data_IF_494011774483
#
_entry.id   IF_494011774483
#
_cell.length_a   1.000
_cell.length_b   1.000
_cell.length_c   1.000
_cell.angle_alpha   90.00
_cell.angle_beta   90.00
_cell.angle_gamma   90.00
#
_symmetry.space_group_name_H-M   'P 1'
#
loop_
_entity.id
_entity.type
_entity.pdbx_description
1 polymer ?
#
# COMPACT_ATOMS: atom_id res chain seq x y z
N UNK A 1 -24.65 21.96 -3.23
CA UNK A 1 -24.29 20.60 -4.34
C UNK A 1 -23.51 19.98 -3.78
N UNK A 2 -23.78 18.35 -4.02
CA UNK A 2 -23.40 17.34 -3.35
C UNK A 2 -21.82 17.13 -3.73
N UNK A 3 -21.00 16.55 -3.26
CA UNK A 3 -19.60 16.36 -4.37
C UNK A 3 -19.68 14.94 -4.45
N UNK A 4 -19.30 14.82 -5.72
CA UNK A 4 -19.23 13.30 -6.21
C UNK A 4 -18.15 12.52 -6.60
N UNK A 5 -16.82 13.15 -5.69
CA UNK A 5 -15.50 13.08 -5.55
C UNK A 5 -15.28 12.65 -7.22
N UNK A 6 -13.77 11.85 -7.24
CA UNK A 6 -13.45 11.65 -8.26
C UNK A 6 -14.13 10.20 -8.63
N UNK A 7 -14.58 10.51 -9.94
CA UNK A 7 -14.66 8.94 -11.15
C UNK A 7 -13.72 8.58 -12.12
N UNK A 8 -13.02 7.93 -12.81
CA UNK A 8 -12.00 7.76 -13.90
C UNK A 8 -11.59 6.55 -14.24
N UNK A 9 -11.71 6.48 -15.30
CA UNK A 9 -11.15 5.43 -16.61
C UNK A 9 -9.93 5.38 -17.12
N UNK A 10 -8.84 5.01 -16.38
CA UNK A 10 -7.33 5.21 -17.20
C UNK A 10 -7.11 4.38 -18.03
N UNK A 11 -6.41 5.00 -19.51
CA UNK A 11 -6.09 3.79 -20.71
C UNK A 11 -4.49 4.75 -20.22
N UNK A 12 -3.59 4.22 -20.45
CA UNK A 12 -1.93 4.83 -20.81
C UNK A 12 -1.57 3.53 -21.32
N UNK A 13 -0.98 3.54 -22.77
CA UNK A 13 0.33 3.14 -23.40
C UNK A 13 1.36 3.32 -22.82
N UNK A 14 2.07 2.14 -22.68
CA UNK A 14 3.96 2.70 -22.37
C UNK A 14 4.05 1.51 -23.19
N UNK A 15 5.42 1.58 -23.82
CA UNK A 15 6.30 0.38 -24.75
C UNK A 15 6.72 -0.66 -24.18
N UNK A 16 6.51 -0.60 -22.71
CA UNK A 16 6.76 -2.28 -21.82
C UNK A 16 5.43 -2.52 -21.23
N UNK A 17 4.46 -1.99 -21.09
CA UNK A 17 3.06 -2.21 -20.38
C UNK A 17 1.91 -0.99 -20.96
N UNK A 18 0.74 -1.36 -20.50
CA UNK A 18 -0.29 -0.74 -20.56
C UNK A 18 -1.12 -0.59 -19.28
N UNK A 19 -1.47 0.60 -18.91
CA UNK A 19 -2.31 0.77 -17.67
C UNK A 19 -3.72 0.63 -18.48
N UNK A 20 -4.67 -0.25 -17.64
CA UNK A 20 -6.24 0.08 -17.47
C UNK A 20 -6.86 -0.41 -16.77
N UNK A 21 -7.13 0.92 -15.85
CA UNK A 21 -7.84 0.83 -14.47
C UNK A 21 -8.95 1.75 -14.83
N UNK A 22 -10.15 1.77 -13.91
CA UNK A 22 -11.06 2.50 -13.22
C UNK A 22 -10.76 2.71 -11.54
N UNK A 23 -10.56 3.69 -11.43
CA UNK A 23 -10.44 4.03 -9.77
C UNK A 23 -11.59 5.35 -9.28
N UNK A 24 -12.90 4.95 -8.67
CA UNK A 24 -13.77 5.55 -8.26
C UNK A 24 -13.49 6.42 -6.93
N UNK A 25 -13.16 7.53 -6.27
CA UNK A 25 -12.87 7.92 -4.59
C UNK A 25 -13.99 8.60 -4.18
N UNK A 26 -14.47 8.68 -3.52
CA UNK A 26 -15.94 9.57 -2.76
C UNK A 26 -15.04 10.60 -2.03
N UNK A 27 -15.76 11.92 -1.73
CA UNK A 27 -15.25 13.12 -0.92
C UNK A 27 -14.88 12.38 0.41
N UNK A 28 -13.85 12.59 0.91
CA UNK A 28 -13.48 12.31 2.49
C UNK A 28 -12.64 11.01 2.24
N UNK A 29 -12.56 10.22 1.31
CA UNK A 29 -12.39 9.07 1.30
C UNK A 29 -11.09 8.67 0.64
N UNK A 30 -10.13 7.80 1.50
CA UNK A 30 -8.57 7.68 1.07
C UNK A 30 -8.60 6.48 0.32
N UNK A 31 -8.09 6.29 -0.84
CA UNK A 31 -7.58 5.43 -1.95
C UNK A 31 -6.35 5.10 -1.33
N UNK A 32 -5.50 3.46 -1.01
CA UNK A 32 -4.45 3.40 -1.32
C UNK A 32 -4.21 2.52 -2.36
N UNK A 33 -3.56 3.13 -3.73
CA UNK A 33 -3.05 2.13 -4.93
C UNK A 33 -1.78 1.35 -4.16
N UNK A 34 -1.87 -0.19 -4.56
CA UNK A 34 -0.58 -0.79 -3.77
C UNK A 34 -0.19 -1.79 -5.35
N UNK A 35 0.45 -2.21 -4.85
CA UNK A 35 1.05 -3.05 -6.29
C UNK A 35 2.74 -3.42 -6.56
N UNK A 36 3.23 -4.63 -7.20
CA UNK A 36 4.64 -4.01 -7.61
C UNK A 36 5.08 -3.03 -7.88
N UNK A 37 6.48 -3.54 -8.04
CA UNK A 37 7.30 -1.87 -9.24
C UNK A 37 7.28 -2.16 -10.46
N UNK A 38 6.58 -1.15 -11.22
CA UNK A 38 6.49 -1.39 -12.69
C UNK A 38 4.73 -1.84 -13.07
N UNK A 39 3.92 -1.78 -11.43
CA UNK A 39 2.47 -1.65 -11.82
C UNK A 39 1.72 -0.96 -12.49
N UNK A 40 2.40 0.52 -12.56
CA UNK A 40 1.78 1.73 -13.12
C UNK A 40 0.93 2.25 -12.23
N UNK A 41 1.16 2.02 -10.67
CA UNK A 41 0.74 2.97 -9.76
C UNK A 41 1.36 4.61 -9.86
N UNK A 42 2.39 5.06 -10.28
CA UNK A 42 2.73 6.37 -10.51
C UNK A 42 2.28 6.65 -11.65
N UNK A 43 2.00 6.12 -12.83
CA UNK A 43 1.52 6.14 -13.81
C UNK A 43 -0.05 6.68 -13.53
N UNK A 44 -0.84 6.05 -13.15
CA UNK A 44 -1.92 6.59 -12.54
C UNK A 44 -1.95 7.63 -11.96
N UNK A 45 -0.88 7.98 -10.57
CA UNK A 45 -0.90 9.42 -10.04
C UNK A 45 -0.50 10.38 -11.37
N UNK A 46 0.40 10.49 -11.67
CA UNK A 46 0.42 11.47 -13.11
C UNK A 46 -0.65 11.38 -14.11
N UNK A 47 -1.56 10.37 -14.31
CA UNK A 47 -2.21 11.09 -15.48
C UNK A 47 -3.51 11.58 -14.77
N UNK A 48 -4.09 11.35 -13.59
CA UNK A 48 -5.03 11.90 -12.85
C UNK A 48 -4.19 13.33 -12.35
N UNK A 49 -2.93 13.92 -11.84
CA UNK A 49 -2.38 15.02 -12.16
C UNK A 49 -2.59 16.05 -13.80
N UNK A 50 -2.39 15.09 -14.48
CA UNK A 50 -2.58 15.39 -16.07
C UNK A 50 -0.76 15.96 -16.61
N UNK A 51 0.16 15.14 -15.63
CA UNK A 51 1.53 15.32 -15.97
C UNK A 51 1.65 14.06 -17.18
N UNK A 52 0.86 12.84 -16.77
CA UNK A 52 1.04 11.76 -18.36
C UNK A 52 0.06 11.73 -18.91
N UNK A 53 -0.17 12.18 -20.34
CA UNK A 53 -1.41 11.91 -21.30
C UNK A 53 -1.60 10.61 -21.29
N UNK A 54 -2.99 10.79 -21.29
CA UNK A 54 -3.82 9.62 -21.34
C UNK A 54 -3.71 8.82 -22.68
N UNK A 55 -3.87 7.94 -22.95
CA UNK A 55 -4.26 6.92 -24.41
C UNK A 55 -5.96 6.87 -24.71
N UNK A 56 -6.61 6.66 -23.75
CA UNK A 56 -7.84 6.77 -23.51
C UNK A 56 -8.70 7.19 -22.22
N UNK A 57 -10.34 6.90 -22.00
CA UNK A 57 -10.19 6.75 -20.68
C UNK A 57 -11.05 8.55 -20.56
N UNK A 58 -11.56 8.50 -19.48
CA UNK A 58 -12.16 9.98 -19.13
C UNK A 58 -11.58 10.14 -17.22
N UNK A 59 -11.12 11.18 -16.95
CA UNK A 59 -11.21 11.72 -15.70
C UNK A 59 -12.37 12.96 -15.27
N UNK A 60 -13.34 12.71 -13.95
CA UNK A 60 -14.13 13.44 -13.73
C UNK A 60 -14.09 13.80 -12.63
N UNK A 61 -14.23 14.82 -12.04
CA UNK A 61 -13.98 15.44 -10.04
C UNK A 61 -15.37 16.45 -10.32
N UNK A 62 -15.82 16.17 -9.11
CA UNK A 62 -17.57 16.56 -8.75
C UNK A 62 -18.20 16.90 -9.93
N UNK A 63 -17.92 15.80 -10.96
CA UNK A 63 -18.73 15.88 -12.04
C UNK A 63 -18.31 16.62 -13.64
N UNK A 64 -17.20 17.32 -13.31
CA UNK A 64 -16.25 18.20 -13.89
C UNK A 64 -15.08 17.34 -14.99
N UNK A 65 -15.62 17.35 -16.26
CA UNK A 65 -14.36 16.81 -16.48
C UNK A 65 -12.83 17.32 -16.08
N UNK A 66 -11.76 16.60 -15.68
CA UNK A 66 -10.67 17.05 -15.40
C UNK A 66 -9.23 16.34 -16.87
N UNK A 67 -9.57 15.68 -17.64
CA UNK A 67 -8.76 14.86 -18.81
C UNK A 67 -8.50 16.14 -19.88
N UNK A 68 -9.82 16.83 -19.99
CA UNK A 68 -9.57 17.94 -20.84
C UNK A 68 -8.75 19.47 -20.17
N UNK A 69 -8.57 19.29 -19.12
CA UNK A 69 -7.83 20.08 -18.40
C UNK A 69 -6.49 20.75 -18.59
N UNK A 70 -5.33 21.34 -18.53
CA UNK A 70 -4.06 21.19 -18.30
C UNK A 70 -3.65 21.34 -16.57
N UNK A 71 -2.52 20.60 -16.18
CA UNK A 71 -2.43 20.00 -14.92
C UNK A 71 -2.74 21.71 -14.04
N UNK A 72 -2.10 22.65 -14.54
CA UNK A 72 -2.36 23.94 -13.74
C UNK A 72 -3.71 24.38 -13.20
N UNK A 73 -4.63 23.94 -14.26
CA UNK A 73 -6.01 24.22 -13.81
C UNK A 73 -6.55 23.20 -13.03
N UNK A 74 -6.26 22.00 -13.01
CA UNK A 74 -7.15 21.10 -12.02
C UNK A 74 -6.78 21.59 -10.45
N UNK A 75 -7.71 21.23 -10.00
CA UNK A 75 -8.16 21.40 -8.47
C UNK A 75 -7.33 20.44 -7.56
N UNK A 76 -5.98 20.00 -7.71
CA UNK A 76 -5.42 18.81 -7.58
C UNK A 76 -4.09 19.76 -6.29
N UNK A 77 -3.77 18.80 -5.25
CA UNK A 77 -2.91 19.07 -4.82
C UNK A 77 -1.68 17.82 -5.33
N UNK A 78 -1.19 17.82 -4.72
CA UNK A 78 0.17 16.56 -5.23
C UNK A 78 1.70 16.43 -4.18
N UNK A 79 1.74 15.95 -3.32
CA UNK A 79 3.27 15.62 -3.00
C UNK A 79 3.48 14.66 -3.62
N UNK A 80 4.93 14.82 -4.31
CA UNK A 80 6.18 13.95 -4.87
C UNK A 80 6.61 13.09 -3.98
N UNK A 81 7.27 11.81 -4.27
CA UNK A 81 8.10 10.94 -3.50
C UNK A 81 9.23 11.88 -2.74
N UNK A 82 10.23 12.92 -3.63
CA UNK A 82 11.29 13.58 -3.02
C UNK A 82 10.55 14.92 -2.50
N UNK A 83 9.32 15.12 -2.49
CA UNK A 83 8.59 16.36 -1.89
C UNK A 83 9.23 17.32 -3.15
N UNK A 84 9.98 17.33 -3.45
CA UNK A 84 10.39 18.52 -4.68
C UNK A 84 10.05 19.98 -4.41
N UNK A 85 10.36 20.16 -2.88
CA UNK A 85 10.49 21.88 -2.77
C UNK A 85 11.39 22.81 -3.08
N UNK A 86 11.00 23.70 -3.45
CA UNK A 86 11.96 24.74 -4.45
C UNK A 86 12.98 25.59 -3.32
N UNK A 87 14.42 24.75 -3.45
CA UNK A 87 15.42 25.03 -2.65
C UNK A 87 16.31 26.60 -2.06
N UNK A 88 15.78 27.61 -3.44
CA UNK A 88 15.59 28.96 -3.47
C UNK A 88 14.60 29.84 -2.53
N UNK A 89 13.69 28.94 -1.85
CA UNK A 89 12.46 29.92 -1.38
C UNK A 89 12.10 29.26 0.01
N UNK A 90 11.97 30.17 1.27
CA UNK A 90 11.50 29.14 2.40
C UNK A 90 10.51 28.44 2.54
N UNK A 91 10.02 28.09 3.89
CA UNK A 91 9.50 27.12 3.42
C UNK A 91 7.66 27.36 3.64
N UNK A 92 8.14 29.04 3.94
CA UNK A 92 6.65 30.33 3.96
C UNK A 92 6.58 30.02 2.57
N UNK A 93 7.27 30.53 2.31
CA UNK A 93 7.33 30.85 0.47
C UNK A 93 7.16 29.72 -0.75
N UNK A 94 7.42 28.48 -0.16
CA UNK A 94 6.99 27.25 -0.87
C UNK A 94 5.79 26.77 -0.62
N UNK A 95 5.13 27.10 0.93
CA UNK A 95 3.54 27.16 1.01
C UNK A 95 2.59 28.36 0.30
N UNK A 96 3.09 29.82 0.13
CA UNK A 96 2.39 30.69 -0.59
C UNK A 96 2.67 30.61 -1.89
N UNK A 97 3.31 29.40 -2.44
CA UNK A 97 3.79 29.34 -3.88
C UNK A 97 2.45 29.64 -5.20
N UNK A 98 1.70 28.25 -4.77
CA UNK A 98 0.78 28.12 -4.85
C UNK A 98 -0.05 29.06 -5.66
N UNK A 99 -1.06 29.88 -4.26
CA UNK A 99 -1.84 30.38 -4.36
C UNK A 99 -1.52 31.65 -4.72
N UNK A 100 -0.08 32.52 -4.86
CA UNK A 100 0.60 33.88 -5.58
C UNK A 100 0.26 32.84 -7.03
N UNK A 101 0.37 32.10 -7.53
CA UNK A 101 0.43 31.37 -8.92
C UNK A 101 -1.22 31.68 -9.19
N UNK A 102 -1.76 31.40 -8.29
CA UNK A 102 -3.48 31.58 -8.77
C UNK A 102 -4.03 32.70 -8.78
N UNK A 103 -3.12 34.19 -8.53
CA UNK A 103 -2.80 35.07 -8.52
C UNK A 103 -3.63 36.47 -7.19
N UNK A 104 -3.35 35.06 -6.00
CA UNK A 104 -3.66 35.72 -4.17
C UNK A 104 -2.58 36.93 -4.05
N UNK A 105 -2.63 37.80 -3.62
CA UNK A 105 -2.05 38.74 -3.26
C UNK A 105 -0.64 38.28 -2.25
N UNK A 106 0.68 38.76 -2.51
CA UNK A 106 1.64 38.00 -1.75
C UNK A 106 1.32 38.32 -0.49
N UNK A 107 0.93 39.27 0.30
CA UNK A 107 0.64 39.28 1.38
C UNK A 107 -0.53 38.58 2.34
N UNK A 108 -1.28 38.12 1.29
CA UNK A 108 -2.59 37.36 2.16
C UNK A 108 -2.00 35.66 1.81
N UNK A 109 -1.60 35.44 0.47
CA UNK A 109 -0.43 34.12 0.41
C UNK A 109 -0.20 33.73 1.78
N UNK A 110 1.23 34.65 2.15
CA UNK A 110 1.72 34.34 2.63
C UNK A 110 1.15 34.08 4.37
N UNK A 111 0.41 35.13 4.92
CA UNK A 111 -0.73 34.94 6.04
C UNK A 111 -1.23 33.46 6.18
N UNK A 112 -2.00 33.13 4.65
CA UNK A 112 -2.21 32.00 5.29
C UNK A 112 -1.46 30.86 5.39
N UNK A 113 0.20 30.82 4.27
CA UNK A 113 0.83 29.52 4.22
C UNK A 113 1.53 29.91 5.52
N UNK A 114 1.75 30.75 6.59
CA UNK A 114 1.79 30.76 8.34
C UNK A 114 0.90 29.58 9.05
N UNK A 115 -0.52 30.50 9.26
CA UNK A 115 -1.44 29.23 9.70
C UNK A 115 -1.47 28.09 8.92
N UNK A 116 -1.01 27.27 7.73
CA UNK A 116 -0.86 26.29 7.42
C UNK A 116 0.37 25.71 8.03
N UNK A 117 1.42 26.22 8.04
CA UNK A 117 2.79 25.89 8.19
C UNK A 117 2.46 25.85 10.12
N UNK A 118 1.52 26.46 10.81
CA UNK A 118 1.38 26.34 12.23
C UNK A 118 0.24 25.05 12.63
N UNK A 119 -0.79 24.77 11.75
CA UNK A 119 -1.45 23.30 11.91
C UNK A 119 -0.55 21.99 11.72
N UNK A 120 0.81 22.26 10.75
CA UNK A 120 1.37 21.01 10.53
C UNK A 120 2.80 21.63 11.35
N UNK A 121 2.70 22.22 12.43
CA UNK A 121 3.71 22.35 13.43
C UNK A 121 5.24 22.94 13.14
N UNK A 122 5.13 23.72 12.13
CA UNK A 122 6.41 24.27 11.78
C UNK A 122 6.37 25.77 12.10
N UNK A 123 5.62 26.65 12.84
CA UNK A 123 5.16 27.82 12.83
C UNK A 123 7.01 28.56 13.06
N UNK A 124 7.64 28.00 13.53
CA UNK A 124 9.25 28.28 13.85
C UNK A 124 10.08 27.72 12.90
N UNK A 125 10.08 27.50 11.83
CA UNK A 125 10.64 27.15 10.69
C UNK A 125 10.38 27.49 9.16
N UNK A 126 8.96 28.56 9.42
CA UNK A 126 8.90 29.38 8.31
C UNK A 126 9.84 29.73 7.48
N UNK A 127 10.56 30.03 7.80
CA UNK A 127 11.97 31.22 7.42
C UNK A 127 13.08 29.92 6.87
N UNK A 128 13.29 29.03 7.35
CA UNK A 128 13.74 27.44 7.17
C UNK A 128 13.83 27.60 5.30
N UNK A 129 15.33 27.38 4.96
CA UNK A 129 15.09 26.47 3.55
C UNK A 129 14.99 25.45 3.55
N UNK A 130 14.86 24.49 2.50
CA UNK A 130 15.00 22.81 2.53
C UNK A 130 16.01 22.12 2.90
N UNK A 131 17.25 23.05 2.08
CA UNK A 131 17.69 21.82 3.20
C UNK A 131 18.45 22.06 4.64
N UNK A 132 17.83 22.85 5.30
CA UNK A 132 17.91 23.18 6.82
C UNK A 132 16.28 22.57 7.33
N UNK A 133 15.95 21.83 6.57
CA UNK A 133 14.93 20.96 7.13
C UNK A 133 14.82 19.11 7.59
N UNK A 134 14.59 18.72 8.39
CA UNK A 134 14.65 17.65 8.60
C UNK A 134 13.74 16.80 7.29
N UNK A 135 13.73 15.21 7.03
CA UNK A 135 12.74 14.81 6.18
C UNK A 135 11.66 14.82 6.59
N UNK A 136 10.98 14.90 8.15
CA UNK A 136 9.52 15.09 8.24
C UNK A 136 9.09 16.27 7.96
N UNK A 137 10.42 17.08 8.15
CA UNK A 137 9.94 19.01 8.30
C UNK A 137 9.35 19.29 6.99
N UNK A 138 10.38 18.83 6.11
CA UNK A 138 10.27 18.56 4.78
C UNK A 138 9.26 17.96 4.14
N UNK A 139 8.73 17.29 4.34
CA UNK A 139 7.67 16.60 4.25
C UNK A 139 5.95 17.37 4.49
N UNK A 140 6.01 17.85 6.01
CA UNK A 140 5.11 18.50 6.21
C UNK A 140 4.99 20.03 5.34
N UNK A 141 6.15 20.39 5.35
CA UNK A 141 6.16 21.57 4.31
C UNK A 141 5.57 21.61 2.78
N UNK A 142 5.54 20.64 2.19
CA UNK A 142 5.44 20.00 1.11
C UNK A 142 3.66 19.49 1.31
N UNK A 143 3.02 18.86 2.57
CA UNK A 143 1.62 19.18 2.47
C UNK A 143 0.94 19.98 2.80
N UNK A 144 1.78 21.02 3.51
CA UNK A 144 1.00 22.23 3.88
C UNK A 144 0.71 22.79 2.66
N UNK A 145 2.20 22.88 1.43
CA UNK A 145 2.04 23.32 0.05
C UNK A 145 1.24 22.99 -0.39
N UNK A 146 0.51 21.67 -0.78
CA UNK A 146 -0.63 21.37 -1.35
C UNK A 146 -1.82 21.57 -0.86
N UNK A 147 -2.02 21.83 0.75
CA UNK A 147 -2.96 21.76 0.81
C UNK A 147 -3.42 23.29 0.53
N UNK A 148 -2.24 24.51 0.53
CA UNK A 148 -2.32 26.05 0.20
C UNK A 148 -3.46 26.20 -1.08
N UNK A 149 -3.26 25.27 -1.92
CA UNK A 149 -4.26 25.26 -3.35
C UNK A 149 -6.09 25.10 -3.22
N UNK A 150 -5.98 24.68 -1.90
CA UNK A 150 -7.53 24.70 -1.72
C UNK A 150 -7.54 23.04 -2.14
N UNK A 151 -7.43 22.00 -3.10
CA UNK A 151 -7.38 21.42 -3.37
C UNK A 151 -9.08 20.30 -3.30
N UNK A 152 -9.42 19.86 -4.52
CA UNK A 152 -10.33 18.75 -4.49
C UNK A 152 -10.04 17.60 -4.08
N UNK A 153 -9.02 17.44 -5.14
CA UNK A 153 -8.32 16.08 -5.20
C UNK A 153 -6.66 16.12 -3.93
N UNK A 154 -6.46 15.37 -3.83
CA UNK A 154 -5.67 15.09 -2.95
C UNK A 154 -4.57 13.89 -3.70
N UNK A 155 -3.24 14.36 -4.25
CA UNK A 155 -2.27 12.96 -4.45
C UNK A 155 -1.05 13.12 -4.15
N UNK A 156 -0.90 11.80 -3.62
CA UNK A 156 -0.05 11.57 -2.63
C UNK A 156 1.08 9.93 -2.89
N UNK A 157 2.23 11.05 -3.46
CA UNK A 157 3.52 9.53 -4.39
C UNK A 157 4.54 9.19 -3.40
N UNK A 158 4.48 8.46 -2.59
CA UNK A 158 5.32 7.42 -1.72
C UNK A 158 5.59 8.34 -0.39
N UNK A 159 4.17 9.32 -0.07
CA UNK A 159 5.30 10.40 0.93
C UNK A 159 5.97 10.52 2.39
N UNK A 160 5.75 8.79 2.81
CA UNK A 160 6.61 8.52 4.17
C UNK A 160 8.13 7.85 3.52
N UNK A 161 8.04 7.55 2.21
CA UNK A 161 9.49 6.51 1.62
C UNK A 161 10.90 7.30 2.11
N UNK A 162 10.55 8.75 2.59
CA UNK A 162 12.21 9.24 2.71
C UNK A 162 12.64 8.92 3.84
N UNK A 163 11.56 8.61 5.12
CA UNK A 163 11.54 8.90 6.26
C UNK A 163 12.23 7.75 6.94
N UNK A 164 13.11 7.64 8.49
CA UNK A 164 13.79 6.75 8.70
C UNK A 164 12.46 6.01 10.00
N UNK A 165 12.64 4.83 10.08
CA UNK A 165 11.22 4.18 10.93
C UNK A 165 10.44 4.69 11.82
N UNK A 166 11.51 5.31 13.11
CA UNK A 166 10.91 6.21 13.96
C UNK A 166 10.16 7.85 13.71
N UNK A 167 10.56 8.32 12.77
CA UNK A 167 10.34 9.39 11.72
C UNK A 167 9.03 8.82 11.67
N UNK A 168 8.90 8.13 10.92
CA UNK A 168 7.62 7.54 10.14
C UNK A 168 6.39 7.03 10.75
N UNK A 169 6.98 6.48 11.79
CA UNK A 169 5.76 6.10 12.66
C UNK A 169 4.80 7.74 13.11
N UNK A 170 5.18 8.81 13.85
CA UNK A 170 4.77 10.24 13.97
C UNK A 170 4.20 10.73 12.94
N UNK A 171 5.04 10.68 11.94
CA UNK A 171 4.42 11.49 11.04
C UNK A 171 3.60 10.69 9.82
N UNK A 172 2.65 9.11 10.09
CA UNK A 172 1.95 8.47 9.70
C UNK A 172 0.70 9.43 10.66
N UNK A 173 1.05 9.25 11.90
CA UNK A 173 -0.33 9.61 12.40
C UNK A 173 -0.73 10.77 12.23
N UNK A 174 0.58 11.65 12.07
CA UNK A 174 0.14 13.28 11.75
C UNK A 174 -0.84 13.17 10.23
N UNK A 175 -0.49 12.35 9.26
CA UNK A 175 -0.95 12.42 8.19
C UNK A 175 -2.42 11.85 7.94
N UNK A 176 -2.36 10.90 8.95
CA UNK A 176 -3.74 10.33 8.89
C UNK A 176 -4.78 11.59 10.09
N UNK A 177 -4.01 12.22 10.33
CA UNK A 177 -5.20 13.56 10.71
C UNK A 177 -5.31 14.27 9.67
N UNK A 178 -4.34 14.89 9.34
CA UNK A 178 -4.65 16.09 8.42
C UNK A 178 -5.50 15.30 6.96
N UNK A 179 -5.45 14.09 6.65
CA UNK A 179 -5.74 13.38 5.72
C UNK A 179 -7.83 13.25 6.46
N UNK A 180 -7.98 13.07 7.50
CA UNK A 180 -9.39 12.86 8.22
C UNK A 180 -9.98 14.00 8.33
N UNK A 181 -8.87 15.47 7.82
CA UNK A 181 -9.85 16.90 7.98
C UNK A 181 -9.83 17.14 7.20
N UNK A 182 -9.73 16.25 5.90
CA UNK A 182 -9.82 17.06 4.70
C UNK A 182 -10.83 16.19 3.59
N UNK A 183 -12.04 17.38 3.33
CA UNK A 183 -13.01 17.02 2.39
C UNK A 183 -13.19 16.58 1.38
N UNK A 184 -11.74 16.53 0.42
CA UNK A 184 -11.74 16.21 -0.91
C UNK A 184 -11.52 14.68 -0.73
N UNK A 185 -11.36 14.33 -2.19
CA UNK A 185 -10.57 12.80 -2.61
C UNK A 185 -9.45 12.44 -2.23
N UNK A 186 -8.82 11.79 -1.97
CA UNK A 186 -7.21 11.26 -1.49
C UNK A 186 -6.90 10.20 -2.49
N UNK A 187 -5.88 9.70 -3.03
CA UNK A 187 -5.34 8.93 -3.73
C UNK A 187 -3.85 8.44 -3.57
N UNK A 188 -3.60 7.95 -2.45
CA UNK A 188 -2.33 7.42 -2.09
C UNK A 188 -1.81 6.03 -2.71
N UNK A 189 -0.35 6.41 -3.45
CA UNK A 189 0.63 5.73 -3.51
C UNK A 189 1.68 5.37 -2.64
N UNK A 190 1.83 3.69 -2.18
CA UNK A 190 2.83 3.66 -1.32
C UNK A 190 3.07 1.89 -1.49
N UNK A 191 4.19 1.44 -1.29
CA UNK A 191 4.77 0.15 -1.32
C UNK A 191 4.63 -0.37 0.12
N UNK A 192 4.45 0.46 1.40
CA UNK A 192 4.52 0.10 2.52
C UNK A 192 3.24 -0.29 2.92
N UNK A 193 2.75 -1.43 3.33
CA UNK A 193 1.40 -2.01 3.44
C UNK A 193 1.27 -2.02 5.01
N UNK A 194 1.68 -0.94 6.20
CA UNK A 194 1.23 -0.38 7.31
C UNK A 194 0.88 1.11 6.49
N UNK A 195 1.44 1.37 6.31
CA UNK A 195 1.38 2.58 5.61
C UNK A 195 -0.21 3.23 5.00
N UNK A 196 -0.47 1.84 4.05
CA UNK A 196 -0.80 1.66 3.04
C UNK A 196 -2.42 1.13 4.62
N UNK A 197 -2.54 0.76 5.36
CA UNK A 197 -3.76 -0.11 6.59
C UNK A 197 -3.94 0.78 7.57
N UNK A 198 -3.35 1.85 7.46
CA UNK A 198 -3.25 3.08 8.26
C UNK A 198 -3.73 3.85 7.82
N UNK A 199 -3.64 4.75 6.97
CA UNK A 199 -3.46 5.92 5.96
C UNK A 199 -4.94 5.48 5.23
N UNK A 200 -5.64 4.48 4.88
CA UNK A 200 -6.53 4.45 3.54
C UNK A 200 -7.61 3.83 3.76
N UNK A 201 -8.91 4.16 4.01
CA UNK A 201 -10.29 3.52 3.87
C UNK A 201 -10.40 2.41 2.86
N UNK A 202 -10.04 2.09 1.59
CA UNK A 202 -10.01 1.17 1.03
C UNK A 202 -8.75 1.02 -0.01
N UNK A 203 -8.28 -0.04 -0.19
CA UNK A 203 -6.98 -0.46 -0.88
C UNK A 203 -7.15 -0.99 -2.34
N UNK A 204 -6.28 -0.36 -3.55
CA UNK A 204 -6.87 -0.99 -4.70
C UNK A 204 -5.80 -1.57 -5.30
N UNK A 205 -5.32 -2.26 -5.33
CA UNK A 205 -4.45 -3.38 -5.97
C UNK A 205 -3.91 -3.48 -7.50
N UNK A 206 -3.14 -3.10 -8.03
CA UNK A 206 -2.65 -2.66 -9.44
C UNK A 206 -1.71 -4.16 -9.26
N UNK A 207 -1.41 -4.37 -10.53
CA UNK A 207 -0.65 -5.85 -10.89
C UNK A 207 -0.55 -6.01 -12.36
N UNK A 208 0.40 -5.76 -13.53
CA UNK A 208 0.40 -5.30 -14.44
C UNK A 208 -0.30 -4.31 -15.61
N UNK A 209 -1.18 -3.40 -14.55
CA UNK A 209 -1.83 -2.30 -15.18
C UNK A 209 -2.91 -2.59 -15.27
N UNK A 210 -3.26 -3.66 -14.52
CA UNK A 210 -4.83 -3.87 -13.85
C UNK A 210 -4.88 -3.95 -12.42
N UNK A 211 -6.57 -3.78 -12.10
CA UNK A 211 -7.18 -3.68 -10.80
C UNK A 211 -7.25 -5.13 -10.88
N UNK A 212 -6.51 -5.62 -9.55
CA UNK A 212 -6.13 -7.53 -9.08
C UNK A 212 -7.43 -7.50 -8.28
N UNK A 213 -7.05 -7.22 -7.21
CA UNK A 213 -8.43 -6.91 -5.88
C UNK A 213 -8.35 -5.20 -4.72
N UNK A 214 -9.77 -5.01 -4.49
CA UNK A 214 -10.07 -4.26 -3.83
C UNK A 214 -11.01 -4.47 -2.82
N UNK A 215 -10.74 -3.72 -1.78
CA UNK A 215 -11.62 -3.58 -1.01
C UNK A 215 -10.99 -2.80 0.78
N UNK A 216 -11.85 -2.57 1.74
CA UNK A 216 -11.27 -2.26 3.24
C UNK A 216 -9.84 -3.19 3.21
N UNK A 217 -9.07 -2.50 4.48
CA UNK A 217 -7.79 -2.65 4.02
C UNK A 217 -7.56 -4.22 5.00
N UNK A 218 -8.14 -4.47 6.26
CA UNK A 218 -8.98 -5.75 7.16
C UNK A 218 -9.66 -6.94 5.90
N UNK A 219 -10.19 -6.43 5.12
CA UNK A 219 -10.74 -7.41 3.88
C UNK A 219 -9.51 -7.99 3.20
N UNK A 220 -9.07 -7.17 2.73
CA UNK A 220 -7.84 -7.71 1.46
C UNK A 220 -6.87 -8.06 2.06
N UNK A 221 -6.25 -7.71 3.53
CA UNK A 221 -5.31 -8.75 4.29
C UNK A 221 -5.91 -10.01 5.21
N UNK A 222 -7.20 -10.17 5.02
CA UNK A 222 -6.78 -11.54 5.39
C UNK A 222 -8.01 -12.33 4.28
N UNK A 223 -8.57 -12.52 3.26
CA UNK A 223 -8.34 -12.22 2.24
C UNK A 223 -7.10 -12.25 0.51
N UNK A 224 -6.44 -12.22 0.81
CA UNK A 224 -5.34 -11.89 -0.12
C UNK A 224 -5.60 -13.02 -1.38
N UNK A 225 -5.58 -12.19 -2.59
CA UNK A 225 -6.39 -13.28 -4.12
C UNK A 225 -5.05 -13.46 -5.39
N UNK A 226 -3.52 -12.36 -4.76
CA UNK A 226 -2.73 -12.61 -5.31
C UNK A 226 -1.27 -12.85 -4.57
N UNK A 227 -0.03 -13.54 -5.15
CA UNK A 227 1.03 -13.50 -4.12
C UNK A 227 1.82 -12.83 -3.38
N UNK A 228 1.91 -11.21 -3.92
CA UNK A 228 1.72 -9.89 -4.29
C UNK A 228 0.92 -9.73 -2.61
N UNK A 229 -0.26 -9.62 -2.56
CA UNK A 229 -1.46 -9.24 -1.41
C UNK A 229 -0.88 -10.50 -0.22
N UNK A 230 -0.82 -11.06 -0.88
CA UNK A 230 0.18 -12.52 0.41
C UNK A 230 1.17 -12.30 0.94
N UNK A 231 2.33 -11.77 -0.21
CA UNK A 231 3.64 -11.63 0.85
C UNK A 231 3.67 -10.51 1.62
N UNK A 232 2.65 -9.25 1.18
CA UNK A 232 3.07 -7.90 1.48
C UNK A 232 2.06 -8.31 3.07
N UNK A 233 1.02 -9.05 3.44
CA UNK A 233 0.59 -9.21 4.79
C UNK A 233 0.91 -10.81 5.73
N UNK A 234 1.88 -11.48 4.99
CA UNK A 234 2.71 -11.73 5.44
C UNK A 234 2.28 -13.61 5.81
N UNK A 235 1.54 -13.91 4.42
CA UNK A 235 0.43 -14.99 4.72
C UNK A 235 1.57 -15.90 3.34
N UNK A 236 1.13 -17.44 3.59
CA UNK A 236 1.41 -18.53 2.91
C UNK A 236 0.02 -18.19 1.80
N UNK A 237 0.23 -18.19 1.06
CA UNK A 237 -1.53 -18.71 -0.41
C UNK A 237 -1.02 -19.26 -1.63
N UNK A 238 -2.03 -20.40 -1.81
CA UNK A 238 -1.92 -21.19 -2.51
C UNK A 238 -3.56 -21.23 -3.18
N UNK A 239 -3.43 -21.87 -5.12
CA UNK A 239 -5.19 -21.31 -5.35
C UNK A 239 -5.18 -23.24 -5.35
N UNK A 240 -6.22 -23.67 -5.00
CA UNK A 240 -6.58 -25.07 -4.89
C UNK A 240 -8.09 -25.21 -5.38
N UNK A 241 -8.22 -26.46 -5.28
CA UNK A 241 -9.51 -27.10 -5.88
C UNK A 241 -10.39 -27.31 -4.18
N UNK A 242 -11.46 -27.00 -3.92
CA UNK A 242 -12.24 -27.30 -2.74
C UNK A 242 -13.27 -28.53 -2.78
N UNK A 243 -13.07 -29.49 -1.77
CA UNK A 243 -13.84 -30.47 -1.88
C UNK A 243 -14.90 -31.10 -0.61
N UNK A 244 -14.79 -30.01 -0.30
CA UNK A 244 -15.96 -29.64 1.07
C UNK A 244 -15.21 -30.05 2.03
N UNK A 245 -14.18 -31.11 2.03
CA UNK A 245 -13.21 -31.37 3.63
C UNK A 245 -12.35 -30.32 3.46
N UNK A 246 -11.85 -29.68 2.07
CA UNK A 246 -10.74 -29.17 1.97
C UNK A 246 -10.21 -28.41 0.79
N UNK A 247 -9.09 -28.44 1.07
CA UNK A 247 -8.62 -27.58 -0.93
C UNK A 247 -7.73 -28.51 -1.12
N UNK A 248 -8.16 -29.62 -2.51
CA UNK A 248 -6.93 -29.92 -3.12
C UNK A 248 -5.62 -29.00 -3.71
N UNK A 249 -4.62 -28.56 -3.57
CA UNK A 249 -3.56 -28.08 -3.71
C UNK A 249 -2.28 -29.11 -4.11
N UNK A 250 -1.69 -28.33 -6.00
CA UNK A 250 -1.38 -29.82 -6.23
C UNK A 250 -1.56 -31.21 -5.98
N UNK A 251 -0.80 -31.90 -4.89
CA UNK A 251 -0.90 -33.04 -4.83
C UNK A 251 -1.33 -33.25 -3.09
N UNK A 252 -1.01 -32.33 -3.03
CA UNK A 252 -1.32 -32.03 -1.31
C UNK A 252 -3.01 -31.19 -1.00
N UNK A 253 -4.19 -32.71 -0.05
CA UNK A 253 -4.83 -32.04 0.44
C UNK A 253 -4.87 -31.51 1.66
N UNK A 254 -5.16 -30.17 1.17
CA UNK A 254 -5.22 -28.83 2.78
C UNK A 254 -6.77 -29.22 3.43
N UNK A 255 -7.05 -29.63 4.68
CA UNK A 255 -7.97 -28.96 5.35
C UNK A 255 -8.09 -27.95 6.17
N UNK A 256 -9.31 -27.89 5.88
CA UNK A 256 -9.27 -26.07 6.29
C UNK A 256 -10.49 -25.95 7.23
N UNK A 257 -10.83 -24.96 8.11
CA UNK A 257 -11.99 -24.99 9.00
C UNK A 257 -13.77 -24.29 8.15
N UNK A 258 -12.94 -24.15 7.15
CA UNK A 258 -14.46 -23.71 5.84
C UNK A 258 -14.55 -24.73 4.96
N UNK A 259 -15.80 -25.43 4.69
CA UNK A 259 -16.21 -25.96 3.38
C UNK A 259 -16.43 -25.35 2.25
N UNK A 260 -15.63 -25.35 1.31
CA UNK A 260 -15.58 -24.82 -0.05
C UNK A 260 -15.75 -26.32 -0.99
N UNK A 261 -16.57 -25.61 -2.09
CA UNK A 261 -16.49 -26.26 -3.45
C UNK A 261 -16.13 -25.69 -4.46
N UNK A 262 -15.53 -25.98 -5.60
CA UNK A 262 -14.74 -25.26 -6.58
C UNK A 262 -13.04 -24.50 -6.39
N UNK A 263 -13.26 -23.82 -7.65
CA UNK A 263 -12.26 -23.03 -7.25
C UNK A 263 -11.44 -22.13 -5.88
N UNK A 264 -10.49 -22.02 -5.39
CA UNK A 264 -10.71 -21.47 -4.01
C UNK A 264 -8.73 -21.53 -3.87
N UNK A 265 -8.96 -19.98 -3.22
CA UNK A 265 -7.77 -19.51 -2.36
C UNK A 265 -7.73 -20.47 -1.16
N UNK A 266 -6.15 -20.90 -0.54
CA UNK A 266 -5.73 -21.55 0.39
C UNK A 266 -4.95 -20.68 1.25
N UNK A 267 -5.27 -19.85 2.33
CA UNK A 267 -4.12 -19.24 3.43
C UNK A 267 -4.09 -19.39 4.96
N UNK A 268 -2.62 -19.43 4.97
CA UNK A 268 -2.33 -19.82 6.61
C UNK A 268 -1.14 -19.18 7.18
N UNK A 269 -1.27 -18.59 7.97
CA UNK A 269 0.44 -17.65 8.59
C UNK A 269 1.51 -18.58 8.61
N UNK A 270 2.86 -18.06 8.13
CA UNK A 270 4.18 -18.97 8.26
C UNK A 270 4.42 -19.35 10.03
N UNK A 271 3.98 -18.35 11.33
CA UNK A 271 3.76 -18.93 12.48
C UNK A 271 2.63 -19.60 13.11
N UNK A 272 1.52 -20.59 12.04
CA UNK A 272 0.99 -21.37 11.74
C UNK A 272 1.50 -22.64 11.35
N UNK A 273 2.57 -22.56 10.99
CA UNK A 273 3.65 -23.88 10.14
C UNK A 273 4.86 -24.19 11.47
N UNK A 274 4.15 -25.67 12.07
CA UNK A 274 5.53 -26.63 13.25
C UNK A 274 6.00 -27.33 12.20
N UNK A 275 7.32 -27.31 12.53
CA UNK A 275 8.65 -27.97 12.11
C UNK A 275 8.98 -29.01 13.04
N UNK A 276 9.28 -30.20 12.33
CA UNK A 276 9.88 -31.38 13.45
C UNK A 276 10.33 -32.07 12.65
N UNK A 277 11.62 -32.63 13.28
CA UNK A 277 13.13 -33.99 12.15
C UNK A 277 12.36 -35.09 12.07
N UNK A 278 11.57 -35.61 12.90
CA UNK A 278 11.04 -36.69 12.65
C UNK A 278 9.19 -36.31 12.68
N UNK A 279 8.79 -37.39 11.70
CA UNK A 279 6.65 -37.38 11.46
C UNK A 279 6.33 -37.40 13.12
N UNK A 280 5.99 -35.99 13.08
CA UNK A 280 5.21 -36.41 14.99
C UNK A 280 3.53 -36.93 14.30
N UNK A 281 3.52 -37.65 16.10
CA UNK A 281 2.01 -38.27 16.32
C UNK A 281 1.43 -37.38 16.77
N UNK A 282 -0.19 -37.68 16.34
CA UNK A 282 -0.74 -36.39 16.69
C UNK A 282 -2.10 -36.21 15.92
N UNK A 283 -2.84 -34.85 16.40
CA UNK A 283 -3.75 -34.57 15.63
C UNK A 283 -3.64 -33.55 14.29
N UNK A 284 -2.53 -33.21 14.08
CA UNK A 284 -2.40 -32.57 12.87
C UNK A 284 -2.98 -32.74 11.65
N UNK A 285 -3.83 -32.31 10.65
CA UNK A 285 -4.48 -32.93 9.82
C UNK A 285 -3.57 -32.36 8.58
N UNK A 286 -3.17 -30.93 7.97
CA UNK A 286 -2.19 -30.86 7.14
C UNK A 286 -0.77 -31.20 7.60
N UNK A 287 0.05 -32.72 7.06
CA UNK A 287 1.31 -32.48 7.50
C UNK A 287 1.65 -33.16 6.23
N UNK A 288 2.83 -32.58 5.97
CA UNK A 288 3.82 -33.16 4.65
C UNK A 288 5.30 -33.12 4.70
N UNK A 289 6.56 -34.01 3.88
CA UNK A 289 7.75 -33.38 3.99
C UNK A 289 8.04 -32.46 3.26
N UNK A 290 8.73 -31.63 3.59
CA UNK A 290 9.50 -30.21 2.99
C UNK A 290 11.03 -30.23 2.83
N UNK A 291 11.47 -29.92 2.07
CA UNK A 291 12.87 -29.53 1.96
C UNK A 291 13.50 -28.28 2.22
N UNK A 292 14.33 -27.84 3.42
CA UNK A 292 14.66 -26.68 3.54
C UNK A 292 15.37 -26.13 2.47
N UNK A 293 15.08 -24.78 1.87
CA UNK A 293 15.39 -24.36 0.93
C UNK A 293 16.37 -23.23 1.36
N UNK A 294 16.03 -22.56 2.31
CA UNK A 294 16.63 -21.12 2.85
C UNK A 294 16.37 -20.69 4.55
N UNK A 295 17.00 -20.04 4.37
CA UNK A 295 16.85 -19.85 6.63
C UNK A 295 16.92 -18.29 6.47
N UNK A 296 16.64 -17.46 7.21
CA UNK A 296 16.78 -15.96 7.00
C UNK A 296 16.25 -15.64 8.21
N UNK A 297 16.53 -14.32 8.63
CA UNK A 297 16.02 -13.37 10.17
C UNK A 297 14.80 -12.83 9.19
N UNK A 298 13.87 -13.03 9.87
CA UNK A 298 12.74 -11.73 9.89
C UNK A 298 11.78 -11.45 11.29
N UNK A 299 12.26 -10.34 11.37
CA UNK A 299 12.32 -9.50 12.75
C UNK A 299 12.76 -10.34 13.50
N UNK A 300 11.98 -10.77 14.58
CA UNK A 300 12.68 -11.28 16.13
C UNK A 300 12.51 -13.28 15.89
N UNK A 301 12.07 -13.10 14.67
CA UNK A 301 11.84 -14.73 14.02
C UNK A 301 12.80 -15.14 13.00
N UNK A 302 13.23 -16.61 12.75
CA UNK A 302 13.71 -17.06 11.82
C UNK A 302 12.82 -17.24 11.01
N UNK A 303 12.41 -17.12 9.32
CA UNK A 303 11.66 -17.67 8.48
C UNK A 303 12.88 -18.76 7.45
N UNK A 304 12.09 -19.72 7.59
CA UNK A 304 12.08 -21.40 6.95
C UNK A 304 11.92 -21.04 5.96
N UNK A 305 12.46 -21.29 4.68
CA UNK A 305 11.70 -21.79 3.30
C UNK A 305 11.45 -23.07 3.07
N UNK A 306 10.59 -23.00 2.87
CA UNK A 306 10.18 -25.21 2.16
C UNK A 306 10.22 -25.58 1.60
N UNK A 307 10.44 -25.93 0.22
CA UNK A 307 10.44 -26.30 -0.48
C UNK A 307 10.20 -28.48 -0.16
N UNK A 308 8.66 -28.30 -1.00
CA UNK A 308 7.58 -29.64 -1.03
C UNK A 308 6.43 -29.48 -2.06
N UNK A 309 5.71 -30.51 -1.69
CA UNK A 309 4.62 -30.67 -2.35
C UNK A 309 3.80 -29.17 -2.56
N UNK A 310 4.34 -28.48 -1.60
CA UNK A 310 3.92 -26.73 -1.24
C UNK A 310 4.47 -26.40 -0.91
N UNK A 311 5.42 -25.43 -1.63
CA UNK A 311 6.48 -24.80 -1.09
C UNK A 311 5.74 -23.13 0.00
N UNK A 312 6.31 -23.44 1.12
CA UNK A 312 5.55 -22.69 2.36
C UNK A 312 6.50 -21.89 2.58
N UNK A 313 6.16 -20.93 3.71
CA UNK A 313 7.34 -19.92 4.73
C UNK A 313 7.01 -20.59 5.69
N UNK A 314 7.91 -21.18 6.82
CA UNK A 314 7.92 -21.07 8.81
C UNK A 314 8.17 -20.61 9.36
N UNK A 315 7.82 -19.52 10.17
CA UNK A 315 8.29 -18.83 10.71
C UNK A 315 8.73 -19.34 12.49
N UNK A 316 9.89 -19.56 12.86
CA UNK A 316 10.05 -19.73 14.32
C UNK A 316 11.09 -19.14 14.68
N UNK A 317 11.44 -19.72 16.01
CA UNK A 317 11.96 -18.57 17.11
C UNK A 317 13.15 -19.13 16.91
N UNK A 318 14.60 -18.38 17.10
CA UNK A 318 15.61 -18.15 17.37
C UNK A 318 16.10 -20.02 17.86
N UNK A 319 15.73 -20.01 19.29
CA UNK A 319 15.61 -21.27 20.00
C UNK A 319 15.64 -22.43 19.01
N UNK A 320 14.10 -22.46 18.58
CA UNK A 320 13.40 -23.49 18.38
C UNK A 320 14.47 -23.74 16.74
N UNK A 321 15.14 -23.11 16.16
CA UNK A 321 16.27 -23.16 14.88
C UNK A 321 17.48 -23.69 15.57
N UNK A 322 17.68 -23.42 16.69
CA UNK A 322 19.25 -24.33 17.36
C UNK A 322 18.63 -25.80 17.62
N UNK A 323 17.60 -25.69 18.71
CA UNK A 323 17.38 -26.73 19.43
C UNK A 323 16.66 -27.85 18.31
N UNK A 324 16.35 -27.36 17.27
CA UNK A 324 15.83 -28.70 16.06
C UNK A 324 16.97 -28.39 15.11
N UNK A 325 18.34 -27.80 15.42
CA UNK A 325 19.48 -28.56 14.36
C UNK A 325 19.56 -27.58 12.85
N UNK A 326 18.67 -27.03 12.40
CA UNK A 326 18.25 -27.12 11.14
C UNK A 326 19.13 -26.43 10.09
N UNK A 327 19.42 -27.25 8.99
CA UNK A 327 20.23 -26.32 7.89
C UNK A 327 19.51 -26.42 6.01
N UNK A 328 20.12 -25.89 5.37
CA UNK A 328 19.50 -25.96 4.12
C UNK A 328 19.89 -27.21 3.66
N UNK A 329 18.75 -27.74 3.24
CA UNK A 329 19.13 -28.71 2.28
C UNK A 329 18.65 -30.17 3.03
N UNK A 330 18.06 -30.13 4.61
CA UNK A 330 18.00 -30.61 5.14
C UNK A 330 16.23 -31.13 4.95
N UNK A 331 15.93 -32.26 5.07
CA UNK A 331 14.25 -32.83 5.19
C UNK A 331 13.42 -32.45 6.58
N UNK A 332 12.50 -32.08 6.33
CA UNK A 332 11.54 -31.77 7.63
C UNK A 332 10.48 -31.73 7.34
N UNK A 333 9.70 -32.65 8.38
CA UNK A 333 8.08 -32.63 8.66
C UNK A 333 7.42 -31.52 8.83
N UNK A 334 6.69 -30.41 8.15
CA UNK A 334 5.59 -29.39 7.91
C UNK A 334 4.58 -29.35 8.36
N UNK A 335 3.84 -29.31 9.59
CA UNK A 335 2.72 -29.14 9.69
C UNK A 335 1.84 -27.60 10.06
N UNK A 336 0.39 -27.93 9.97
CA UNK A 336 -0.49 -26.57 10.13
C UNK A 336 -1.90 -27.00 10.31
N UNK A 337 -2.64 -26.80 11.70
CA UNK A 337 -3.47 -27.25 12.06
C UNK A 337 -4.82 -26.11 11.10
N UNK A 338 -5.68 -27.66 10.46
CA UNK A 338 -6.81 -26.95 9.84
C UNK A 338 -7.58 -25.87 10.19
N UNK A 339 -7.78 -25.83 12.04
CA UNK A 339 -8.26 -24.32 12.29
C UNK A 339 -7.52 -22.90 11.96
N UNK A 340 -6.06 -23.04 11.65
CA UNK A 340 -5.30 -22.51 11.00
C UNK A 340 -5.18 -22.09 9.42
N UNK A 341 -6.04 -23.28 8.96
CA UNK A 341 -5.79 -22.78 7.11
C UNK A 341 -6.86 -22.11 7.34
N UNK A 342 -7.12 -21.23 6.29
CA UNK A 342 -8.53 -20.26 5.84
C UNK A 342 -8.19 -20.76 4.47
N UNK A 343 -9.60 -21.14 3.81
CA UNK A 343 -10.08 -20.94 2.48
C UNK A 343 -11.37 -20.08 2.00
N UNK A 344 -11.06 -19.44 0.85
CA UNK A 344 -12.26 -18.67 0.59
C UNK A 344 -12.28 -18.51 -0.84
N UNK A 345 -13.47 -18.62 -1.65
CA UNK A 345 -13.89 -18.60 -3.22
C UNK A 345 -12.63 -17.77 -3.90
N UNK A 346 -11.70 -18.29 -5.10
CA UNK A 346 -10.75 -17.59 -6.07
C UNK A 346 -11.97 -17.05 -6.77
#
# INVERSE_FOLDING_TARGET
>A
MSLDGLRSALVVHRPAFTLDITLDVAPGEVVALLGPNGAGKTTALRALAGLTPMSGGHITLDGRPLHTLPPERRPIGMVFQDYLLFPHLSALDNVAFGPRCQGVAKAEARRAAAALLERVGLADRAAAKPRQLSGGQAQRVALARALAVRPRLMLLDEPLAALDAHTRLEIRSQLRRHLTDFDGATVLVTHDPLDAMVLADRLVVVEAGAVVQQGAPAEVARRPRTDYVARLVGLNLYRGLGDGAGAKVGELLLHTSEQLDGPAFVAFSPTAVALYRTRPDGSPRNLWRARIDGIERHGDNVRVHLDGPVSAFADITPAALADLDLSPGEQVWASVKATETHAYPA
#
